data_IF_800093544503
#
_entry.id   IF_800093544503
#
_cell.length_a   1.000
_cell.length_b   1.000
_cell.length_c   1.000
_cell.angle_alpha   90.00
_cell.angle_beta   90.00
_cell.angle_gamma   90.00
#
_symmetry.space_group_name_H-M   'P 1'
#
loop_
_entity.id
_entity.type
_entity.pdbx_description
1 polymer ?
#
# COMPACT_ATOMS: atom_id res chain seq x y z
N UNK A 1 22.86 -23.29 -2.55
CA UNK A 1 23.03 -21.95 -2.53
C UNK A 1 21.16 -21.22 -2.35
N UNK A 2 21.29 -21.46 -0.96
CA UNK A 2 20.08 -20.58 0.46
C UNK A 2 19.86 -19.05 -0.50
N UNK A 3 18.59 -18.91 -1.05
CA UNK A 3 18.82 -17.72 -1.06
C UNK A 3 18.09 -16.71 -0.06
N UNK A 4 18.97 -15.58 0.04
CA UNK A 4 19.04 -14.98 1.51
C UNK A 4 18.04 -14.18 1.49
N UNK A 5 16.79 -14.63 0.35
CA UNK A 5 15.69 -13.27 0.35
C UNK A 5 14.31 -13.78 0.48
N UNK A 6 13.79 -13.72 1.71
CA UNK A 6 12.62 -13.33 2.47
C UNK A 6 11.74 -12.75 1.18
N UNK A 7 11.06 -12.98 0.20
CA UNK A 7 10.31 -12.64 -0.64
C UNK A 7 9.22 -11.92 0.45
N UNK A 8 8.68 -12.17 1.66
CA UNK A 8 7.90 -11.45 2.63
C UNK A 8 8.77 -10.30 3.61
N UNK A 9 8.47 -9.78 3.86
CA UNK A 9 8.68 -8.93 5.35
C UNK A 9 7.91 -10.06 6.80
N UNK A 10 9.71 -10.81 7.26
CA UNK A 10 8.95 -11.71 8.51
C UNK A 10 8.86 -10.60 9.73
N UNK A 11 7.79 -10.96 10.61
CA UNK A 11 7.10 -10.64 11.91
C UNK A 11 8.29 -11.01 12.91
N UNK A 12 9.21 -9.99 13.83
CA UNK A 12 10.21 -10.63 14.78
C UNK A 12 9.35 -10.99 15.88
N UNK A 13 9.25 -11.99 16.89
CA UNK A 13 8.66 -12.42 17.85
C UNK A 13 9.26 -10.84 19.17
N UNK A 14 9.72 -10.25 18.59
CA UNK A 14 10.31 -9.35 19.70
C UNK A 14 9.14 -7.99 19.73
N UNK A 15 8.87 -8.03 18.14
CA UNK A 15 8.00 -7.06 18.02
C UNK A 15 6.46 -6.86 18.64
N UNK A 16 6.36 -7.70 18.77
CA UNK A 16 4.78 -7.81 19.81
C UNK A 16 5.19 -7.96 20.91
N UNK A 17 6.30 -7.90 22.17
CA UNK A 17 6.51 -7.77 23.53
C UNK A 17 7.36 -6.28 23.67
N UNK A 18 8.49 -6.12 22.52
CA UNK A 18 8.94 -4.75 22.47
C UNK A 18 8.27 -3.59 22.91
N UNK A 19 8.79 -2.48 23.63
CA UNK A 19 8.14 -1.39 23.71
C UNK A 19 8.26 -0.71 21.80
N UNK A 20 7.11 0.39 21.96
CA UNK A 20 7.38 0.86 20.90
C UNK A 20 8.75 1.64 20.05
N UNK A 21 9.58 1.13 19.43
CA UNK A 21 10.86 1.72 19.19
C UNK A 21 10.31 2.20 17.34
N UNK A 22 9.24 3.40 16.77
CA UNK A 22 9.52 4.64 16.33
C UNK A 22 10.66 5.04 16.15
N UNK A 23 11.17 5.21 15.52
CA UNK A 23 12.19 6.40 15.01
C UNK A 23 11.07 7.23 14.33
N UNK A 24 11.42 8.62 14.41
CA UNK A 24 10.54 9.75 13.45
C UNK A 24 11.40 9.46 11.69
N UNK A 25 10.78 9.16 11.13
CA UNK A 25 10.99 8.99 9.62
C UNK A 25 10.07 10.15 9.23
N UNK A 26 10.58 11.16 8.42
CA UNK A 26 10.20 11.99 7.47
C UNK A 26 8.29 11.46 7.26
N UNK A 27 7.39 11.85 7.54
CA UNK A 27 6.19 11.33 7.03
C UNK A 27 5.39 12.37 7.12
N UNK A 28 4.08 12.39 6.55
CA UNK A 28 2.86 13.38 6.11
C UNK A 28 2.47 13.51 7.48
N UNK A 29 2.48 12.42 8.16
CA UNK A 29 1.85 12.06 9.73
C UNK A 29 3.10 12.75 10.64
N UNK A 30 2.43 14.25 11.91
CA UNK A 30 1.04 14.14 11.85
C UNK A 30 0.08 15.58 11.42
N UNK A 31 1.58 15.82 9.69
CA UNK A 31 1.04 17.26 9.65
C UNK A 31 -0.41 17.04 8.81
N UNK A 32 -0.97 16.09 8.81
CA UNK A 32 -1.82 16.11 7.74
C UNK A 32 -2.98 14.95 8.24
N UNK A 33 -4.39 15.12 8.31
CA UNK A 33 -5.27 14.33 8.87
C UNK A 33 -5.02 13.01 7.85
N UNK A 34 -5.78 11.97 8.42
CA UNK A 34 -4.87 10.40 8.24
C UNK A 34 -5.89 9.49 8.61
N UNK A 35 -6.22 8.74 7.98
CA UNK A 35 -7.32 7.68 8.22
C UNK A 35 -6.58 6.05 7.70
N UNK A 36 -7.24 5.17 8.42
CA UNK A 36 -6.65 3.88 8.34
C UNK A 36 -7.62 2.99 7.49
N UNK A 37 -7.41 2.39 6.51
CA UNK A 37 -8.12 1.23 5.49
C UNK A 37 -7.99 -0.05 5.66
N UNK A 38 -8.75 -0.44 5.53
CA UNK A 38 -8.30 -2.77 5.22
C UNK A 38 -7.26 -2.64 4.20
N UNK A 39 -7.30 -2.03 3.24
CA UNK A 39 -6.16 -2.46 1.76
C UNK A 39 -5.83 -0.95 1.24
N UNK A 40 -5.22 -0.52 0.62
CA UNK A 40 -4.42 0.73 -0.07
C UNK A 40 -5.95 0.90 -1.40
N UNK A 41 -6.48 0.01 -1.83
CA UNK A 41 -7.58 0.17 -2.66
C UNK A 41 -8.73 0.89 -1.76
N UNK A 42 -8.92 0.14 -0.80
CA UNK A 42 -10.09 1.45 -0.04
C UNK A 42 -9.76 2.53 0.56
N UNK A 43 -8.57 2.86 0.93
CA UNK A 43 -7.81 4.47 1.01
C UNK A 43 -8.65 5.03 -0.73
N UNK A 44 -7.54 4.81 -1.04
CA UNK A 44 -8.03 4.97 -2.67
C UNK A 44 -9.98 5.23 -3.01
N UNK A 45 -10.42 4.49 -2.64
CA UNK A 45 -11.96 5.13 -3.41
C UNK A 45 -12.06 5.72 -2.12
N UNK A 46 -12.25 5.85 -0.57
CA UNK A 46 -12.28 6.63 0.37
C UNK A 46 -11.79 8.35 -0.14
N UNK A 47 -10.31 8.53 -0.65
CA UNK A 47 -10.02 9.68 -1.42
C UNK A 47 -10.44 10.54 -1.96
N UNK A 48 -11.03 9.22 -2.86
CA UNK A 48 -11.86 9.91 -4.12
C UNK A 48 -13.37 10.70 -4.20
N UNK A 49 -13.86 9.92 -3.19
CA UNK A 49 -14.62 10.08 -2.63
C UNK A 49 -15.03 11.54 -2.06
N UNK A 50 -13.70 11.67 -1.20
CA UNK A 50 -13.12 13.43 -0.70
C UNK A 50 -13.01 14.25 -1.86
N UNK A 51 -12.62 13.65 -3.05
CA UNK A 51 -12.41 15.08 -3.59
C UNK A 51 -13.75 15.47 -4.40
N UNK A 52 -15.07 14.38 -4.21
CA UNK A 52 -16.54 14.63 -4.89
C UNK A 52 -16.25 15.06 -6.28
N UNK A 53 -14.99 14.38 -6.94
CA UNK A 53 -15.64 14.35 -8.70
C UNK A 53 -16.79 13.99 -9.06
N UNK A 54 -17.61 14.20 -9.48
CA UNK A 54 -18.66 13.40 -10.59
C UNK A 54 -18.68 12.68 -11.26
N UNK A 55 -19.55 11.72 -11.13
CA UNK A 55 -19.57 10.87 -12.77
C UNK A 55 -19.24 11.21 -13.79
N UNK A 56 -18.66 10.44 -14.62
CA UNK A 56 -17.96 10.88 -15.57
C UNK A 56 -16.67 12.16 -15.83
N UNK A 57 -16.26 12.70 -14.78
CA UNK A 57 -14.62 13.23 -14.90
C UNK A 57 -14.17 11.93 -15.14
N UNK A 58 -12.64 13.03 -15.38
CA UNK A 58 -11.98 11.62 -15.78
C UNK A 58 -10.92 11.95 -15.31
N UNK A 59 -10.03 10.72 -14.25
CA UNK A 59 -8.76 10.91 -13.52
C UNK A 59 -7.58 9.81 -14.45
N UNK A 60 -6.71 10.59 -14.62
CA UNK A 60 -5.99 10.53 -15.23
C UNK A 60 -4.83 9.48 -14.75
N UNK A 61 -4.39 8.04 -14.58
CA UNK A 61 -3.80 7.25 -14.58
C UNK A 61 -2.14 6.78 -15.59
N UNK A 62 -1.11 6.14 -14.62
CA UNK A 62 0.17 5.78 -15.42
C UNK A 62 -0.26 4.54 -16.16
N UNK A 63 0.06 4.38 -17.38
CA UNK A 63 -0.37 3.13 -17.84
C UNK A 63 0.25 1.95 -17.23
N UNK A 64 1.09 1.90 -17.17
CA UNK A 64 2.08 1.03 -16.02
C UNK A 64 1.57 0.95 -14.68
N UNK A 65 0.27 -0.04 -13.84
CA UNK A 65 -0.23 0.47 -12.88
C UNK A 65 -0.37 -0.99 -12.20
N UNK A 66 -1.28 -0.88 -11.17
CA UNK A 66 -1.74 -2.70 -10.70
C UNK A 66 -3.30 -2.18 -10.41
N UNK A 67 -3.90 -3.29 -11.41
CA UNK A 67 -5.19 -3.46 -11.61
C UNK A 67 -6.13 -2.79 -10.00
N UNK A 68 -5.73 -3.43 -9.17
CA UNK A 68 -6.85 -2.73 -8.11
C UNK A 68 -6.33 -0.90 -7.70
N UNK A 69 -5.75 -0.13 -8.93
CA UNK A 69 -6.14 1.35 -8.68
C UNK A 69 -7.03 1.65 -9.25
N UNK A 70 -7.59 0.99 -10.29
CA UNK A 70 -8.46 1.08 -11.53
C UNK A 70 -10.09 1.24 -10.70
N UNK A 71 -9.85 -0.26 -10.08
CA UNK A 71 -10.99 -0.43 -9.77
C UNK A 71 -11.95 0.48 -9.00
N UNK A 72 -11.49 0.93 -8.29
CA UNK A 72 -11.97 2.34 -7.11
C UNK A 72 -12.54 3.16 -7.74
N UNK A 73 -11.83 3.70 -8.84
CA UNK A 73 -12.09 4.80 -9.95
C UNK A 73 -13.29 4.59 -10.86
N UNK A 74 -13.45 3.49 -11.42
CA UNK A 74 -14.77 2.95 -12.14
C UNK A 74 -16.06 2.67 -11.28
N UNK A 75 -15.75 2.19 -9.93
CA UNK A 75 -17.26 1.71 -8.81
C UNK A 75 -17.19 3.26 -8.68
N UNK A 76 -16.60 4.29 -8.69
CA UNK A 76 -17.18 6.02 -8.62
C UNK A 76 -17.66 6.70 -9.91
N UNK A 77 -18.09 5.38 -10.95
CA UNK A 77 -18.77 6.58 -12.13
C UNK A 77 -17.14 6.72 -12.82
N UNK A 78 -16.49 7.18 -12.58
CA UNK A 78 -15.17 8.04 -12.92
C UNK A 78 -14.88 7.41 -14.29
N UNK A 79 -14.06 7.84 -15.25
CA UNK A 79 -13.50 7.75 -15.99
C UNK A 79 -11.94 7.39 -15.47
N UNK A 80 -10.88 6.11 -16.59
CA UNK A 80 -9.96 6.68 -16.15
C UNK A 80 -9.11 6.66 -17.79
N UNK A 81 -8.50 7.45 -18.10
CA UNK A 81 -7.70 7.89 -18.73
C UNK A 81 -5.93 7.61 -18.87
N UNK A 82 -5.38 6.83 -19.70
CA UNK A 82 -4.05 6.29 -19.37
C UNK A 82 -2.84 7.56 -20.16
N UNK A 83 -1.79 7.42 -19.25
CA UNK A 83 -0.73 8.50 -19.83
C UNK A 83 0.38 7.73 -19.60
N UNK A 84 1.72 7.92 -20.57
CA UNK A 84 2.17 7.08 -21.01
C UNK A 84 3.37 7.52 -19.90
N UNK A 85 4.45 6.41 -19.38
CA UNK A 85 5.59 5.72 -18.56
C UNK A 85 6.75 5.57 -18.98
N UNK A 86 8.07 6.55 -19.33
CA UNK A 86 9.00 6.34 -19.59
C UNK A 86 9.45 4.95 -19.00
N UNK A 87 10.99 4.44 -19.90
CA UNK A 87 11.93 3.40 -19.08
C UNK A 87 12.51 3.60 -17.83
N UNK A 88 12.66 4.75 -17.28
CA UNK A 88 13.10 4.96 -16.48
C UNK A 88 11.84 5.35 -14.91
N UNK A 89 10.52 5.03 -15.30
CA UNK A 89 9.14 5.20 -14.36
C UNK A 89 9.03 6.28 -14.26
N UNK A 90 9.53 7.34 -15.43
CA UNK A 90 9.13 8.73 -14.48
C UNK A 90 7.70 8.54 -15.74
N UNK A 91 6.98 9.78 -15.68
CA UNK A 91 5.86 9.77 -16.25
C UNK A 91 6.91 10.83 -17.91
N UNK A 92 5.88 10.54 -19.12
CA UNK A 92 6.13 11.17 -19.92
C UNK A 92 5.08 12.01 -20.18
N UNK A 93 5.87 13.41 -19.50
CA UNK A 93 5.33 14.37 -19.28
C UNK A 93 4.01 14.81 -20.67
N UNK A 94 4.86 15.21 -21.45
CA UNK A 94 4.41 15.68 -23.13
C UNK A 94 3.22 14.55 -23.24
N UNK A 95 3.31 13.66 -23.21
CA UNK A 95 1.72 12.35 -23.34
C UNK A 95 0.98 12.89 -22.07
N UNK A 96 1.21 12.69 -20.89
CA UNK A 96 0.35 13.20 -19.56
C UNK A 96 -0.05 14.59 -19.93
N UNK A 97 0.24 15.82 -20.51
CA UNK A 97 0.18 17.11 -20.38
C UNK A 97 -1.17 16.79 -22.04
N UNK A 98 -1.21 16.25 -23.15
CA UNK A 98 -1.33 15.88 -24.24
C UNK A 98 -3.11 15.46 -24.09
N UNK A 99 -2.85 14.34 -22.85
CA UNK A 99 -4.35 13.69 -22.25
C UNK A 99 -5.03 14.79 -21.49
N UNK A 100 -5.10 15.59 -21.09
CA UNK A 100 -5.55 16.68 -20.16
C UNK A 100 -6.88 17.39 -20.99
N UNK A 101 -7.62 17.39 -20.84
CA UNK A 101 -8.59 17.83 -21.43
C UNK A 101 -9.91 18.22 -20.06
N UNK A 102 -11.20 19.12 -20.70
CA UNK A 102 -12.02 19.42 -20.22
C UNK A 102 -12.89 18.47 -18.53
N UNK A 103 -12.57 17.27 -19.10
CA UNK A 103 -13.43 16.43 -18.09
C UNK A 103 -12.28 15.79 -17.68
N UNK A 104 -11.02 15.98 -17.75
CA UNK A 104 -9.64 15.58 -16.57
C UNK A 104 -9.97 16.14 -15.49
N UNK A 105 -10.05 15.76 -14.22
CA UNK A 105 -10.19 16.19 -12.93
C UNK A 105 -9.12 15.88 -12.01
N UNK A 106 -8.59 14.50 -11.82
CA UNK A 106 -7.93 13.99 -11.36
C UNK A 106 -6.21 13.95 -11.72
N UNK A 107 -5.14 13.51 -11.49
CA UNK A 107 -3.75 12.51 -11.99
C UNK A 107 -3.55 12.39 -10.72
N UNK A 108 -3.16 10.47 -11.11
CA UNK A 108 -2.92 9.68 -10.17
C UNK A 108 -1.19 9.93 -10.71
N UNK A 109 -0.40 9.75 -9.95
CA UNK A 109 1.54 10.06 -9.30
C UNK A 109 1.57 8.89 -8.86
N UNK A 110 2.20 7.65 -9.19
CA UNK A 110 2.45 6.44 -8.14
C UNK A 110 4.21 6.50 -8.37
N UNK A 111 4.59 6.59 -7.37
CA UNK A 111 6.01 6.10 -6.49
C UNK A 111 6.46 4.97 -6.73
N UNK A 112 7.23 4.86 -7.88
CA UNK A 112 7.43 2.85 -8.25
C UNK A 112 8.62 2.42 -7.51
N UNK A 113 8.55 0.84 -7.15
CA UNK A 113 9.11 0.35 -6.55
C UNK A 113 10.32 0.78 -5.42
N UNK A 114 10.17 1.69 -4.56
CA UNK A 114 10.91 2.37 -3.65
C UNK A 114 11.32 3.69 -4.03
N UNK A 115 10.98 4.16 -5.10
CA UNK A 115 11.94 5.66 -5.62
C UNK A 115 10.47 6.41 -6.19
N UNK A 116 11.16 7.36 -5.41
CA UNK A 116 9.94 8.22 -5.51
C UNK A 116 10.00 9.28 -7.62
N UNK A 117 8.91 9.98 -7.69
CA UNK A 117 8.84 10.47 -8.56
C UNK A 117 9.24 12.48 -8.79
N UNK A 118 9.47 12.70 -9.83
CA UNK A 118 9.92 13.90 -10.06
C UNK A 118 8.36 14.69 -10.23
N UNK A 119 7.93 15.52 -8.82
CA UNK A 119 6.95 16.24 -8.48
C UNK A 119 6.76 17.61 -9.21
N UNK A 120 7.94 18.09 -10.10
CA UNK A 120 7.69 19.45 -10.20
C UNK A 120 6.42 19.35 -11.67
N UNK A 121 6.69 18.70 -12.42
CA UNK A 121 6.37 18.45 -13.67
C UNK A 121 4.83 18.00 -13.05
N UNK A 122 4.31 17.43 -12.53
CA UNK A 122 3.30 16.90 -11.85
C UNK A 122 1.95 18.30 -11.23
N UNK A 123 2.67 19.40 -10.23
CA UNK A 123 2.73 20.14 -9.51
C UNK A 123 2.45 21.39 -10.61
N UNK A 124 2.83 21.76 -11.78
CA UNK A 124 2.93 22.36 -12.92
C UNK A 124 1.65 22.41 -13.39
N UNK A 125 1.47 21.00 -14.04
CA UNK A 125 0.27 20.71 -14.57
C UNK A 125 -1.02 20.50 -13.87
N UNK A 126 -1.11 20.17 -12.52
CA UNK A 126 -2.15 20.19 -11.69
C UNK A 126 -2.84 21.60 -11.59
N UNK A 127 -1.35 22.30 -11.73
CA UNK A 127 -2.06 23.74 -11.41
C UNK A 127 -2.26 24.94 -12.09
N UNK A 128 -1.87 24.23 -13.45
CA UNK A 128 -1.96 25.22 -14.42
C UNK A 128 -3.69 24.91 -14.71
N UNK A 129 -4.00 23.29 -14.89
CA UNK A 129 -5.06 22.82 -14.76
C UNK A 129 -6.51 23.12 -14.13
N UNK A 130 -6.20 23.16 -12.89
CA UNK A 130 -6.71 23.01 -11.75
C UNK A 130 -7.22 21.58 -11.85
N UNK A 131 -6.61 20.99 -12.25
CA UNK A 131 -6.65 19.16 -11.62
C UNK A 131 -6.00 18.89 -10.10
N UNK A 132 -6.78 17.81 -9.30
CA UNK A 132 -5.95 16.84 -8.14
C UNK A 132 -4.91 16.14 -8.81
N UNK A 133 -3.73 16.34 -7.37
CA UNK A 133 -2.73 15.31 -7.27
C UNK A 133 -3.11 14.43 -5.99
N UNK A 134 -2.88 12.86 -6.87
CA UNK A 134 -3.01 11.89 -5.88
C UNK A 134 -1.72 10.99 -6.32
N UNK A 135 -1.17 11.02 -5.41
CA UNK A 135 -0.40 10.55 -4.56
C UNK A 135 -0.08 8.99 -4.61
N UNK A 136 -0.11 7.92 -4.96
CA UNK A 136 0.09 6.56 -4.97
C UNK A 136 2.01 6.15 -4.39
N UNK A 137 1.51 6.43 -2.95
CA UNK A 137 2.69 5.49 -2.27
C UNK A 137 2.90 4.21 -1.90
N UNK A 138 1.99 3.49 -2.24
CA UNK A 138 2.06 1.99 -1.88
C UNK A 138 3.59 1.37 -2.24
N UNK A 139 3.81 1.70 -3.13
CA UNK A 139 5.39 1.02 -3.66
C UNK A 139 6.78 2.19 -2.98
N UNK A 140 6.14 2.88 -2.22
CA UNK A 140 7.15 3.59 -1.10
C UNK A 140 6.91 2.94 0.50
N UNK A 141 7.76 3.36 1.18
CA UNK A 141 7.99 3.41 2.57
C UNK A 141 8.12 4.78 3.30
N UNK A 142 7.33 5.55 4.20
CA UNK A 142 7.59 6.59 4.52
C UNK A 142 8.91 7.15 4.90
N UNK A 143 9.31 8.32 4.37
CA UNK A 143 10.77 8.89 4.17
C UNK A 143 10.20 9.88 3.23
N UNK A 144 11.54 10.81 3.25
CA UNK A 144 11.82 12.13 2.19
C UNK A 144 12.11 11.55 1.11
N UNK A 145 12.05 12.61 0.10
CA UNK A 145 12.58 13.29 -1.16
C UNK A 145 13.28 14.74 -1.17
N UNK A 146 14.18 14.76 -1.46
CA UNK A 146 15.09 16.51 -1.28
C UNK A 146 14.22 17.23 -0.22
N UNK A 147 14.11 16.65 1.03
CA UNK A 147 13.23 17.51 2.15
C UNK A 147 11.86 17.26 2.21
N UNK A 148 11.33 16.40 1.41
CA UNK A 148 9.76 16.66 1.17
C UNK A 148 9.63 14.99 1.54
N UNK A 149 8.58 15.30 3.01
CA UNK A 149 7.92 13.85 2.98
C UNK A 149 7.80 13.00 2.57
N UNK A 150 7.77 12.08 1.62
CA UNK A 150 6.54 11.11 0.69
C UNK A 150 4.76 11.19 0.53
N UNK A 151 4.12 11.76 -0.05
CA UNK A 151 2.98 11.63 0.53
C UNK A 151 2.29 13.27 0.69
N UNK A 152 3.20 14.02 1.10
CA UNK A 152 2.65 15.27 1.62
C UNK A 152 2.34 16.05 0.59
N UNK A 153 2.47 16.09 -0.49
CA UNK A 153 2.70 17.05 -1.85
C UNK A 153 1.66 16.86 -2.48
N UNK A 154 0.54 15.67 -2.63
CA UNK A 154 -0.35 15.71 -3.52
C UNK A 154 -1.56 15.92 -3.10
N UNK A 155 -2.57 16.48 -2.94
CA UNK A 155 -4.45 16.94 -2.67
C UNK A 155 -4.59 15.42 -1.42
N UNK A 156 -4.23 14.19 -1.74
CA UNK A 156 -4.38 13.31 -1.01
C UNK A 156 -3.55 12.05 -1.66
N UNK A 157 -3.12 11.33 -0.66
CA UNK A 157 -2.19 10.46 -0.40
C UNK A 157 -2.31 8.98 0.13
N UNK A 158 -2.42 7.78 -0.50
CA UNK A 158 -2.50 6.59 -0.54
C UNK A 158 -1.54 5.67 -0.11
N UNK A 159 -1.55 4.60 0.69
CA UNK A 159 -0.25 3.41 1.55
C UNK A 159 -0.31 2.48 1.26
N UNK A 160 0.18 1.17 1.83
CA UNK A 160 0.44 -0.35 1.68
C UNK A 160 1.18 -0.21 2.62
N UNK A 161 0.50 -0.59 4.03
CA UNK A 161 1.70 -0.81 5.24
C UNK A 161 1.97 -2.37 4.95
N UNK A 162 0.72 -2.96 4.27
CA UNK A 162 1.15 -4.63 4.00
C UNK A 162 2.50 -5.13 2.94
N UNK A 163 2.30 -4.27 2.48
CA UNK A 163 3.89 -4.29 1.26
C UNK A 163 5.03 -4.28 1.71
N UNK A 164 4.66 -4.04 3.56
CA UNK A 164 6.79 -3.41 3.87
C UNK A 164 6.35 -3.96 5.51
N UNK A 165 5.21 -3.98 6.21
CA UNK A 165 5.02 -5.17 7.21
C UNK A 165 4.35 -6.37 7.22
N UNK A 166 4.60 -7.39 7.68
CA UNK A 166 4.11 -8.89 7.75
C UNK A 166 2.70 -8.82 8.86
N UNK A 167 1.89 -7.97 7.50
CA UNK A 167 0.66 -7.75 8.27
C UNK A 167 -0.54 -8.15 6.75
N UNK A 168 -1.26 -8.42 7.06
CA UNK A 168 -2.52 -8.96 5.93
C UNK A 168 -3.14 -8.17 5.31
N UNK A 169 -3.61 -6.59 6.39
CA UNK A 169 -4.66 -5.49 5.55
C UNK A 169 -3.45 -4.15 6.46
N UNK A 170 -3.80 -2.96 5.77
CA UNK A 170 -2.81 -1.90 5.83
C UNK A 170 -2.50 -0.96 4.81
N UNK A 171 -4.04 -0.81 4.53
CA UNK A 171 -4.58 1.11 4.03
C UNK A 171 -4.32 2.34 4.78
N UNK A 172 -3.63 3.05 4.04
CA UNK A 172 -3.65 4.51 4.64
C UNK A 172 -3.75 5.88 3.77
N UNK A 173 -4.92 6.70 4.00
CA UNK A 173 -5.47 7.57 3.36
C UNK A 173 -4.58 8.95 4.24
N UNK A 174 -3.86 9.53 3.55
CA UNK A 174 -3.71 11.29 3.88
C UNK A 174 -4.25 12.09 2.84
N UNK A 175 -4.97 13.31 3.70
CA UNK A 175 -5.63 14.28 2.68
C UNK A 175 -4.64 15.73 3.36
N UNK A 176 -3.59 16.35 2.39
CA UNK A 176 -3.00 17.48 2.79
C UNK A 176 -3.58 18.66 2.37
N UNK A 177 -4.19 18.06 1.40
CA UNK A 177 -5.09 20.09 1.18
C UNK A 177 -6.17 20.17 1.83
N UNK A 178 -6.39 21.00 2.68
CA UNK A 178 -6.62 21.58 3.53
C UNK A 178 -8.17 22.08 3.27
N UNK A 179 -8.57 22.51 1.92
CA UNK A 179 -9.85 22.56 1.53
C UNK A 179 -10.87 21.29 1.07
N UNK A 180 -10.06 20.16 1.37
CA UNK A 180 -10.82 19.09 0.67
C UNK A 180 -11.23 18.53 2.47
N UNK A 181 -13.06 19.04 2.90
CA UNK A 181 -13.30 17.93 3.54
C UNK A 181 -13.63 16.71 3.79
N UNK A 182 -13.31 16.21 4.54
CA UNK A 182 -13.31 14.37 4.82
C UNK A 182 -14.68 13.66 4.99
N UNK A 183 -15.03 13.98 4.27
CA UNK A 183 -16.78 13.01 3.94
C UNK A 183 -16.59 11.91 3.77
N UNK A 184 -15.54 10.97 4.32
CA UNK A 184 -15.32 9.75 4.04
C UNK A 184 -16.53 8.76 4.68
N UNK A 185 -16.64 7.63 4.39
CA UNK A 185 -17.43 6.82 4.76
C UNK A 185 -17.41 6.06 6.10
N UNK A 186 -18.12 6.05 7.29
CA UNK A 186 -17.66 5.60 8.58
C UNK A 186 -17.07 4.29 8.54
N UNK A 187 -15.92 3.72 8.76
CA UNK A 187 -15.34 2.55 9.38
C UNK A 187 -16.10 2.01 9.97
N UNK A 188 -16.17 0.68 8.83
CA UNK A 188 -16.49 -0.52 9.62
C UNK A 188 -15.59 -1.62 9.99
N UNK A 189 -15.79 -2.07 10.96
CA UNK A 189 -15.10 -3.13 11.89
C UNK A 189 -15.80 -4.55 12.38
N UNK A 190 -15.40 -5.38 11.22
CA UNK A 190 -16.32 -6.71 11.88
C UNK A 190 -15.67 -7.86 12.66
N UNK A 191 -16.34 -8.24 13.57
CA UNK A 191 -15.30 -9.01 14.60
C UNK A 191 -14.55 -10.34 14.20
N UNK A 192 -15.54 -11.06 13.24
CA UNK A 192 -14.89 -11.88 12.22
C UNK A 192 -13.85 -11.73 11.40
N UNK A 193 -13.73 -10.46 10.62
CA UNK A 193 -12.62 -10.55 9.93
C UNK A 193 -11.08 -9.97 10.61
N UNK A 194 -12.08 -9.04 11.82
CA UNK A 194 -10.48 -8.82 12.96
C UNK A 194 -9.91 -10.45 13.75
N UNK A 195 -10.86 -11.50 13.90
CA UNK A 195 -10.47 -12.68 14.41
C UNK A 195 -9.70 -13.70 13.01
N UNK A 196 -10.17 -13.41 11.35
CA UNK A 196 -9.18 -14.08 10.48
C UNK A 196 -8.17 -13.03 10.08
N UNK A 197 -7.77 -11.97 10.78
CA UNK A 197 -6.36 -11.22 10.22
C UNK A 197 -5.75 -12.05 11.26
N UNK A 198 -6.00 -11.95 12.47
CA UNK A 198 -5.06 -12.45 13.36
C UNK A 198 -5.00 -13.74 13.55
N UNK A 199 -5.26 -14.75 13.03
CA UNK A 199 -5.40 -15.91 12.74
C UNK A 199 -4.36 -16.21 11.88
N UNK A 200 -4.75 -15.98 10.55
CA UNK A 200 -3.67 -15.53 9.65
C UNK A 200 -1.82 -15.25 10.08
N UNK A 201 -1.83 -13.94 10.67
CA UNK A 201 -0.98 -13.15 11.25
C UNK A 201 -0.25 -14.65 12.17
N UNK A 202 -1.11 -15.52 13.12
CA UNK A 202 -0.26 -16.17 13.63
C UNK A 202 0.02 -17.63 13.06
N UNK A 203 -0.53 -17.79 12.01
CA UNK A 203 -0.16 -19.10 10.87
C UNK A 203 1.34 -18.52 10.04
N UNK A 204 1.26 -17.09 10.06
CA UNK A 204 2.47 -16.41 9.29
C UNK A 204 3.39 -16.18 10.37
N UNK A 205 3.68 -16.00 11.60
CA UNK A 205 4.57 -16.20 12.13
C UNK A 205 4.75 -17.74 12.92
N UNK A 206 4.19 -18.87 12.79
CA UNK A 206 4.23 -20.22 12.78
C UNK A 206 5.16 -20.55 12.11
N UNK A 207 5.08 -20.24 10.77
CA UNK A 207 5.64 -20.72 9.89
C UNK A 207 6.59 -19.72 9.42
N UNK A 208 6.97 -18.67 9.51
CA UNK A 208 8.27 -18.32 9.72
C UNK A 208 9.57 -18.27 10.69
N UNK A 209 9.01 -19.33 11.56
CA UNK A 209 9.95 -19.18 13.27
C UNK A 209 10.26 -20.97 13.27
N UNK A 210 8.72 -21.91 13.10
CA UNK A 210 8.60 -22.85 13.36
C UNK A 210 8.42 -24.05 12.24
N UNK A 211 9.46 -23.60 11.63
CA UNK A 211 9.23 -24.67 9.75
C UNK A 211 9.01 -25.87 10.03
N UNK A 212 10.20 -26.74 11.31
CA UNK A 212 10.00 -28.22 11.66
C UNK A 212 8.29 -28.88 12.08
N UNK A 213 7.66 -27.79 12.93
CA UNK A 213 6.55 -28.16 13.16
C UNK A 213 5.00 -27.68 12.27
N UNK A 214 5.63 -26.67 11.77
CA UNK A 214 4.63 -26.18 10.90
C UNK A 214 3.23 -26.42 10.38
N UNK A 215 3.37 -28.17 10.01
CA UNK A 215 2.41 -29.12 9.53
C UNK A 215 1.37 -29.38 11.16
N UNK A 216 2.54 -29.45 12.16
CA UNK A 216 1.11 -29.79 12.91
C UNK A 216 0.61 -28.86 14.39
N UNK A 217 1.54 -27.53 13.68
CA UNK A 217 0.74 -26.44 14.54
C UNK A 217 -0.50 -25.91 13.56
N UNK A 218 -0.27 -26.18 11.86
CA UNK A 218 -1.77 -25.90 11.21
C UNK A 218 -2.65 -27.08 11.39
N UNK A 219 -2.52 -28.07 11.51
CA UNK A 219 -3.59 -28.92 11.76
C UNK A 219 -4.21 -28.64 12.99
N UNK A 220 -3.44 -28.56 14.08
CA UNK A 220 -4.22 -28.20 15.35
C UNK A 220 -4.87 -26.96 15.14
N UNK A 221 -4.38 -25.69 14.22
CA UNK A 221 -5.15 -25.19 14.09
C UNK A 221 -6.41 -24.77 13.33
N UNK A 222 -6.06 -25.58 12.14
CA UNK A 222 -7.37 -25.81 10.78
C UNK A 222 -8.46 -26.88 12.09
N UNK A 223 -7.96 -27.75 12.72
CA UNK A 223 -8.81 -28.34 13.78
C UNK A 223 -9.95 -27.37 14.96
N UNK A 224 -8.96 -26.17 15.34
CA UNK A 224 -9.78 -25.05 16.19
C UNK A 224 -10.33 -24.35 15.14
N UNK A 225 -10.21 -23.83 14.01
CA UNK A 225 -10.60 -22.89 13.28
C UNK A 225 -12.03 -24.03 12.54
N UNK A 226 -11.66 -24.83 12.36
CA UNK A 226 -12.76 -25.78 12.07
C UNK A 226 -13.83 -25.77 13.20
N UNK A 227 -13.51 -26.15 14.08
CA UNK A 227 -14.67 -25.72 15.54
C UNK A 227 -15.14 -24.61 15.79
N UNK A 228 -14.37 -23.28 15.68
CA UNK A 228 -15.10 -22.13 15.85
C UNK A 228 -15.50 -21.71 14.75
N UNK A 229 -15.63 -22.49 13.32
CA UNK A 229 -16.88 -22.08 12.50
C UNK A 229 -18.04 -22.74 12.71
N UNK A 230 -17.53 -24.15 12.88
CA UNK A 230 -18.80 -24.96 13.30
C UNK A 230 -19.71 -23.99 14.51
N UNK A 231 -19.17 -23.69 15.58
CA UNK A 231 -19.90 -23.00 16.80
C UNK A 231 -20.46 -21.67 16.36
N UNK A 232 -20.02 -20.78 14.87
CA UNK A 232 -20.13 -19.96 14.20
C UNK A 232 -21.40 -20.13 13.58
N UNK A 233 -21.57 -21.75 12.99
CA UNK A 233 -22.42 -21.82 11.95
C UNK A 233 -23.31 -21.83 12.63
N UNK A 234 -23.95 -22.26 13.42
CA UNK A 234 -25.14 -22.46 14.96
C UNK A 234 -25.56 -21.00 15.27
N UNK A 235 -25.26 -19.81 14.98
CA UNK A 235 -25.89 -18.47 15.11
C UNK A 235 -26.31 -18.07 13.75
N UNK A 236 -27.63 -18.39 13.41
CA UNK A 236 -28.48 -18.04 12.63
C UNK A 236 -28.68 -16.43 12.18
N UNK A 237 -27.14 -16.49 11.16
CA UNK A 237 -27.47 -15.16 10.02
C UNK A 237 -25.75 -15.08 9.77
N UNK A 238 -25.45 -15.01 8.06
CA UNK A 238 -24.83 -15.25 7.59
C UNK A 238 -24.61 -13.82 7.02
N UNK A 239 -23.51 -13.39 7.71
CA UNK A 239 -23.09 -11.92 7.14
C UNK A 239 -22.84 -11.91 5.98
N UNK A 240 -23.65 -11.01 5.17
CA UNK A 240 -23.71 -10.80 3.83
C UNK A 240 -21.60 -10.72 3.92
N UNK A 241 -21.51 -11.47 2.52
CA UNK A 241 -20.12 -11.22 2.01
C UNK A 241 -18.91 -10.29 2.69
N UNK A 242 -18.08 -11.57 3.17
CA UNK A 242 -16.92 -11.34 3.67
C UNK A 242 -16.02 -10.88 2.05
N UNK A 243 -15.10 -10.17 2.09
CA UNK A 243 -14.53 -10.37 1.49
C UNK A 243 -13.66 -11.69 1.05
N UNK A 244 -14.15 -12.40 -0.21
CA UNK A 244 -13.46 -13.56 -0.48
C UNK A 244 -12.12 -13.72 -1.08
N UNK A 245 -11.40 -13.64 0.01
CA UNK A 245 -9.55 -13.81 -0.15
C UNK A 245 -8.99 -12.26 0.19
N UNK A 246 -7.77 -12.12 0.65
CA UNK A 246 -7.11 -10.47 0.64
C UNK A 246 -6.65 -10.69 -0.52
N UNK A 247 -6.48 -11.48 -1.70
CA UNK A 247 -6.30 -11.62 -3.11
C UNK A 247 -7.42 -11.48 -3.85
N UNK A 248 -8.32 -11.18 -3.42
CA UNK A 248 -9.47 -11.03 -4.51
C UNK A 248 -9.62 -10.31 -5.40
N UNK A 249 -9.28 -10.91 -6.91
CA UNK A 249 -8.97 -10.04 -7.83
C UNK A 249 -9.78 -9.10 -8.34
N UNK A 250 -10.52 -8.95 -7.53
CA UNK A 250 -11.90 -7.61 -7.55
C UNK A 250 -11.96 -7.08 -6.45
N UNK A 251 -12.09 -5.70 -6.73
CA UNK A 251 -12.99 -4.81 -5.88
C UNK A 251 -13.99 -4.96 -5.48
N UNK A 252 -14.49 -4.88 -4.34
CA UNK A 252 -15.62 -5.45 -3.44
C UNK A 252 -16.38 -4.20 -3.34
N UNK A 253 -17.46 -3.60 -3.65
CA UNK A 253 -17.95 -2.25 -3.04
C UNK A 253 -18.25 -2.40 -1.95
N UNK A 254 -18.97 -3.52 -1.42
CA UNK A 254 -19.75 -3.93 -0.13
C UNK A 254 -18.66 -3.97 1.07
N UNK A 255 -17.11 -4.18 0.39
CA UNK A 255 -16.16 -3.91 1.75
C UNK A 255 -15.47 -2.66 1.85
N UNK A 256 -15.97 -1.65 0.98
CA UNK A 256 -15.16 -0.86 0.61
C UNK A 256 -14.70 0.42 2.34
N UNK A 257 -15.94 0.26 3.26
CA UNK A 257 -15.60 1.22 4.45
C UNK A 257 -14.66 0.08 5.52
N UNK A 258 -14.63 -0.80 4.69
CA UNK A 258 -13.37 -1.54 5.64
C UNK A 258 -12.28 -0.95 6.76
N UNK A 259 -12.36 -1.26 8.02
CA UNK A 259 -11.28 -0.71 8.48
C UNK A 259 -10.02 -1.36 8.67
N UNK A 260 -8.97 -0.94 9.00
CA UNK A 260 -7.37 -1.45 9.55
C UNK A 260 -7.67 -2.45 10.62
N UNK A 261 -7.51 -3.59 10.81
CA UNK A 261 -7.29 -4.33 11.72
C UNK A 261 -6.69 -4.30 13.37
N UNK A 262 -6.93 -4.27 14.16
CA UNK A 262 -6.64 -3.45 15.58
C UNK A 262 -5.35 -4.44 15.67
N UNK A 263 -5.35 -5.61 15.11
CA UNK A 263 -3.68 -6.05 15.39
C UNK A 263 -2.58 -5.24 14.41
N UNK A 264 -3.00 -5.18 13.17
CA UNK A 264 -2.43 -4.53 12.63
C UNK A 264 -2.15 -3.17 12.54
N UNK A 265 -3.08 -2.21 13.24
CA UNK A 265 -2.46 -0.99 13.82
C UNK A 265 -1.87 -1.41 15.14
N UNK A 266 -1.82 -2.08 16.12
CA UNK A 266 -1.12 -2.49 16.86
C UNK A 266 0.13 -2.56 16.71
N UNK A 267 0.91 -3.27 15.53
CA UNK A 267 1.76 -3.16 14.91
C UNK A 267 2.54 -2.67 14.42
N UNK A 268 1.58 -1.44 13.54
CA UNK A 268 2.14 -0.90 12.73
C UNK A 268 3.05 0.49 14.28
N UNK A 269 2.53 0.37 15.11
CA UNK A 269 3.07 1.41 16.39
C UNK A 269 4.06 0.72 16.86
N UNK A 270 4.61 -0.78 16.63
CA UNK A 270 5.54 -1.33 17.30
C UNK A 270 6.39 -1.53 16.36
N UNK A 271 6.60 -1.62 14.81
CA UNK A 271 7.29 -2.04 14.09
C UNK A 271 8.75 -1.12 13.90
N UNK A 272 10.15 -1.23 14.14
CA UNK A 272 11.09 -0.63 13.64
C UNK A 272 11.04 -0.48 12.40
N UNK A 273 10.95 0.40 11.98
CA UNK A 273 10.95 0.90 10.29
C UNK A 273 12.09 1.16 10.05
N UNK A 274 13.26 2.15 10.79
CA UNK A 274 14.75 1.51 10.61
C UNK A 274 15.54 0.33 10.13
N UNK A 275 14.97 -0.27 11.10
CA UNK A 275 15.85 -2.00 10.83
C UNK A 275 15.55 -2.36 9.65
N UNK A 276 13.75 -1.82 8.94
CA UNK A 276 13.14 -2.38 7.76
C UNK A 276 14.12 -1.95 7.01
N UNK A 277 14.15 -0.70 6.33
CA UNK A 277 14.99 0.36 5.74
C UNK A 277 16.59 0.20 5.77
N UNK A 278 16.91 -0.21 6.54
CA UNK A 278 18.20 -1.18 6.93
C UNK A 278 18.56 -2.47 6.24
N UNK A 279 17.43 -3.07 6.43
CA UNK A 279 17.91 -4.58 6.00
C UNK A 279 17.39 -4.32 3.96
N UNK A 280 16.59 -3.37 3.89
CA UNK A 280 15.88 -3.68 2.48
C UNK A 280 16.96 -2.98 1.91
N UNK A 281 17.86 -1.77 1.87
CA UNK A 281 18.64 -1.50 1.56
C UNK A 281 20.40 -2.56 1.16
N UNK A 282 20.84 -3.17 2.68
CA UNK A 282 21.48 -4.33 2.65
C UNK A 282 21.33 -5.28 1.39
N UNK A 283 20.08 -5.76 1.19
CA UNK A 283 19.26 -6.77 0.36
C UNK A 283 19.56 -6.15 -1.03
N UNK A 284 18.95 -5.07 -1.10
CA UNK A 284 18.72 -4.44 -2.70
C UNK A 284 20.55 -4.24 -3.24
N UNK A 285 21.56 -3.30 -2.44
CA UNK A 285 23.20 -3.77 -2.24
C UNK A 285 23.52 -5.16 -3.04
N UNK A 286 23.25 -6.30 -2.14
CA UNK A 286 23.66 -7.34 -2.36
C UNK A 286 22.93 -7.83 -3.76
N UNK A 287 21.74 -7.73 -4.27
CA UNK A 287 21.26 -8.16 -5.57
C UNK A 287 21.56 -7.39 -6.28
N UNK A 288 22.03 -5.80 -6.64
CA UNK A 288 23.19 -4.97 -7.22
C UNK A 288 24.09 -5.48 -7.88
N UNK A 289 25.09 -6.00 -6.73
CA UNK A 289 26.35 -6.29 -6.77
C UNK A 289 26.12 -7.79 -7.47
N UNK A 290 25.34 -8.44 -7.35
CA UNK A 290 25.26 -10.00 -8.03
C UNK A 290 25.17 -9.46 -9.57
N UNK A 291 24.05 -8.70 -9.98
CA UNK A 291 23.35 -8.03 -11.06
C UNK A 291 25.18 -7.54 -11.40
N UNK A 292 25.82 -6.76 -11.16
CA UNK A 292 27.12 -6.35 -11.75
C UNK A 292 28.39 -7.24 -11.92
N UNK A 293 28.06 -8.07 -11.17
CA UNK A 293 29.29 -9.31 -11.12
C UNK A 293 28.85 -10.45 -12.63
N UNK A 294 27.78 -10.10 -13.15
CA UNK A 294 27.17 -11.09 -14.15
C UNK A 294 26.49 -12.44 -13.43
N UNK A 295 26.08 -12.30 -11.96
CA UNK A 295 25.32 -13.73 -11.58
C UNK A 295 23.99 -13.63 -12.36
N UNK A 296 23.34 -12.89 -12.91
CA UNK A 296 21.93 -12.35 -13.56
C UNK A 296 22.65 -12.05 -14.89
N UNK A 297 22.83 -12.75 -16.13
CA UNK A 297 22.52 -12.05 -17.47
C UNK A 297 21.59 -11.77 -18.19
N UNK A 298 21.55 -10.41 -18.59
CA UNK A 298 20.16 -10.01 -19.12
C UNK A 298 19.68 -9.05 -18.30
N UNK A 299 19.89 -9.14 -16.88
CA UNK A 299 19.07 -8.64 -15.96
C UNK A 299 20.01 -6.84 -16.16
N UNK A 300 19.12 -5.76 -16.30
CA UNK A 300 20.04 -4.52 -16.27
C UNK A 300 19.11 -3.71 -14.81
N UNK A 301 19.82 -3.46 -14.03
CA UNK A 301 19.31 -2.66 -13.13
C UNK A 301 18.55 -1.53 -13.43
N UNK A 302 17.69 -0.92 -12.67
CA UNK A 302 17.14 0.73 -13.18
C UNK A 302 17.87 1.37 -12.96
N UNK A 303 18.26 1.56 -11.72
CA UNK A 303 19.57 2.33 -10.82
C UNK A 303 20.40 1.44 -10.68
N UNK A 304 21.86 2.49 -10.74
CA UNK A 304 23.17 1.80 -10.98
C UNK A 304 23.27 1.98 -9.48
N UNK A 305 22.92 2.72 -8.86
CA UNK A 305 22.74 2.50 -7.20
C UNK A 305 21.59 2.89 -6.16
N UNK A 306 21.37 3.23 -5.18
CA UNK A 306 20.70 3.42 -4.64
C UNK A 306 20.30 4.58 -3.92
N UNK A 307 19.54 5.38 -4.23
CA UNK A 307 20.06 7.11 -3.75
C UNK A 307 19.42 7.45 -2.80
N UNK A 308 20.64 8.20 -1.76
CA UNK A 308 19.89 8.47 -0.67
C UNK A 308 18.69 9.00 -0.29
N UNK A 309 17.66 8.26 0.93
CA UNK A 309 16.85 8.23 1.22
C UNK A 309 15.58 7.43 1.02
N UNK A 310 15.73 6.49 0.05
CA UNK A 310 15.37 5.75 -1.04
C UNK A 310 15.03 4.59 0.08
N UNK A 311 14.10 3.71 0.00
CA UNK A 311 13.94 2.36 0.67
C UNK A 311 13.17 1.50 -0.72
N UNK A 312 14.03 0.68 -1.43
CA UNK A 312 13.39 -0.22 -2.06
C UNK A 312 12.94 -1.54 -1.62
N UNK A 313 11.93 -1.01 -2.53
CA UNK A 313 10.32 -2.02 -2.31
C UNK A 313 10.56 -3.62 -2.67
N UNK A 314 10.94 -4.11 -3.76
CA UNK A 314 11.57 -5.47 -4.04
C UNK A 314 13.05 -5.62 -3.71
N UNK A 315 13.59 -6.32 -3.23
CA UNK A 315 14.88 -6.92 -3.48
C UNK A 315 14.42 -8.79 -2.59
#
# INVERSE_FOLDING_TARGET
MDYLFPNDPILPWSTLFSLPKQTILPSPIPAHPTSYWFLARNALYQGLKALRLQPGDEVLVPAYHCNTLVEPIIQLGLKVGFYNIRRDCQADVQDLGSKIHTKTKAIVMIHYFGFPQTLEPYLNLTKQHGLYLIEDCAHVLVGEDDGIPLGSTGDISIFSWRKFLPIKDGGMLVINNPNITADLLEEHSNNFTQAKVAINLLEQLLADHVPRFQKVILCVFNMLSSAYKAIIGLGKSSPQHVPASYDSPSFQIESVNQGMSKISKYLLKRVNLTSIIEKRHLNAAYLLDAITKGALPGVIPFFKEIPPGMCPWVV
#
